data_IF_779790400057
#
_entry.id   IF_779790400057
#
_cell.length_a   1.000
_cell.length_b   1.000
_cell.length_c   1.000
_cell.angle_alpha   90.00
_cell.angle_beta   90.00
_cell.angle_gamma   90.00
#
_symmetry.space_group_name_H-M   'P 1'
#
loop_
_entity.id
_entity.type
_entity.pdbx_description
1 polymer ?
#
# COMPACT_ATOMS: atom_id res chain seq x y z
N UNK A 1 11.55 -34.29 -0.09
CA UNK A 1 11.73 -35.30 1.89
C UNK A 1 12.25 -34.16 2.73
N UNK A 2 13.70 -33.46 2.92
CA UNK A 2 14.53 -33.04 3.43
C UNK A 2 13.45 -31.32 3.47
N UNK A 3 12.92 -30.58 2.49
CA UNK A 3 12.53 -29.10 2.47
C UNK A 3 11.02 -29.18 3.25
N UNK A 4 10.41 -30.70 2.80
CA UNK A 4 9.26 -30.23 3.80
C UNK A 4 9.38 -31.11 4.80
N UNK A 5 10.18 -31.21 5.23
CA UNK A 5 10.33 -32.24 7.29
C UNK A 5 11.55 -30.09 7.78
N UNK A 6 11.82 -29.74 7.20
CA UNK A 6 12.41 -28.57 7.22
C UNK A 6 10.96 -27.45 7.65
N UNK A 7 9.62 -27.66 6.63
CA UNK A 7 8.70 -26.45 6.80
C UNK A 7 8.11 -27.18 7.82
N UNK A 8 8.09 -28.08 8.46
CA UNK A 8 7.02 -28.68 9.30
C UNK A 8 7.52 -28.58 10.27
N UNK A 9 9.02 -28.42 10.96
CA UNK A 9 9.83 -27.73 12.03
C UNK A 9 9.36 -25.92 12.05
N UNK A 10 9.88 -25.84 11.03
CA UNK A 10 10.03 -24.23 10.77
C UNK A 10 8.27 -23.64 11.06
N UNK A 11 6.94 -23.89 10.55
CA UNK A 11 5.82 -24.11 11.08
C UNK A 11 5.59 -24.17 12.63
N UNK A 12 6.22 -25.37 13.22
CA UNK A 12 5.91 -25.36 14.83
C UNK A 12 6.81 -23.89 15.74
N UNK A 13 7.96 -24.04 15.10
CA UNK A 13 8.93 -22.98 16.23
C UNK A 13 8.24 -21.52 15.74
N UNK A 14 8.22 -20.82 14.67
CA UNK A 14 7.27 -20.01 13.90
C UNK A 14 5.99 -19.63 14.28
N UNK A 15 5.25 -20.44 14.53
CA UNK A 15 3.51 -19.86 13.97
C UNK A 15 2.97 -19.71 15.57
N UNK A 16 2.23 -18.46 15.18
CA UNK A 16 1.98 -17.63 16.17
C UNK A 16 1.17 -18.51 17.20
N UNK A 17 1.11 -18.09 18.57
CA UNK A 17 0.91 -18.84 19.85
C UNK A 17 -0.67 -18.14 19.88
N UNK A 18 -1.11 -17.32 19.18
CA UNK A 18 -2.18 -16.56 19.07
C UNK A 18 -3.30 -16.79 17.75
N UNK A 19 -5.03 -17.19 18.29
CA UNK A 19 -5.42 -17.46 17.24
C UNK A 19 -6.13 -15.67 16.90
N UNK A 20 -4.96 -14.82 16.36
CA UNK A 20 -5.77 -13.10 16.28
C UNK A 20 -6.98 -13.50 14.99
N UNK A 21 -8.40 -13.45 14.51
CA UNK A 21 -9.07 -13.03 14.11
C UNK A 21 -10.68 -12.49 14.64
N UNK A 22 -10.34 -11.33 13.91
CA UNK A 22 -11.48 -9.98 14.43
C UNK A 22 -12.63 -10.00 13.15
N UNK A 23 -14.13 -10.44 13.41
CA UNK A 23 -15.17 -10.74 12.09
C UNK A 23 -14.96 -9.08 12.12
N UNK A 24 -15.44 -8.36 12.74
CA UNK A 24 -15.27 -6.61 12.89
C UNK A 24 -14.52 -6.33 13.62
N UNK A 25 -13.99 -4.95 13.46
CA UNK A 25 -13.18 -3.90 14.22
C UNK A 25 -13.66 -2.77 13.94
N UNK A 26 -13.89 -1.54 15.07
CA UNK A 26 -14.28 -0.28 14.35
C UNK A 26 -13.15 0.57 15.01
N UNK A 27 -12.11 0.42 15.93
CA UNK A 27 -11.40 1.70 16.51
C UNK A 27 -10.18 1.30 15.03
N UNK A 28 -9.68 2.41 14.61
CA UNK A 28 -8.08 2.31 14.39
C UNK A 28 -7.48 2.19 14.99
N UNK A 29 -6.39 1.22 14.74
CA UNK A 29 -5.30 0.15 15.06
C UNK A 29 -4.12 0.98 15.23
N UNK A 30 -3.55 0.86 16.46
CA UNK A 30 -2.65 1.81 16.92
C UNK A 30 -3.01 3.14 16.56
N UNK A 31 -3.77 3.94 16.76
CA UNK A 31 -4.63 5.27 16.30
C UNK A 31 -3.51 6.17 16.09
N UNK A 32 -2.52 5.90 16.78
CA UNK A 32 -1.43 7.76 17.60
C UNK A 32 -0.46 7.29 16.70
N UNK A 33 -0.01 5.99 16.02
CA UNK A 33 0.93 6.15 15.16
C UNK A 33 0.42 5.60 13.98
N UNK A 34 -1.01 5.06 14.04
CA UNK A 34 -1.15 4.92 12.58
C UNK A 34 -0.65 5.40 10.73
N UNK A 35 0.00 4.79 10.38
CA UNK A 35 -0.44 5.34 9.14
C UNK A 35 -0.87 4.70 7.87
N UNK A 36 -0.99 5.06 6.61
CA UNK A 36 -1.66 3.93 5.22
C UNK A 36 -0.53 3.32 5.35
N UNK A 37 0.78 3.14 5.16
CA UNK A 37 1.73 2.93 5.14
C UNK A 37 1.79 1.03 5.84
N UNK A 38 1.51 1.27 7.01
CA UNK A 38 1.55 0.97 8.11
C UNK A 38 0.41 -0.29 7.76
N UNK A 39 -0.99 0.50 7.93
CA UNK A 39 -1.74 -0.22 7.75
C UNK A 39 -2.06 -1.23 6.54
N UNK A 40 -1.88 -0.88 5.24
CA UNK A 40 -1.42 -1.65 4.07
C UNK A 40 -0.48 -2.78 4.20
N UNK A 41 0.72 -2.77 5.19
CA UNK A 41 1.81 -3.49 4.84
C UNK A 41 1.02 -4.57 6.36
N UNK A 42 0.58 -4.21 6.86
CA UNK A 42 0.01 -5.23 8.01
C UNK A 42 -1.06 -6.18 7.37
N UNK A 43 -1.88 -5.30 6.95
CA UNK A 43 -3.21 -6.30 5.73
C UNK A 43 -2.69 -7.11 4.69
N UNK A 44 -1.61 -6.76 4.32
CA UNK A 44 -0.69 -7.52 3.18
C UNK A 44 0.11 -8.79 3.61
N UNK A 45 0.43 -8.78 4.57
CA UNK A 45 1.26 -9.68 5.53
C UNK A 45 -0.05 -11.14 6.10
N UNK A 46 -1.25 -10.41 6.51
CA UNK A 46 -2.34 -11.21 6.86
C UNK A 46 -2.66 -12.09 5.56
N UNK A 47 -2.66 -11.32 4.42
CA UNK A 47 -3.10 -12.44 2.91
C UNK A 47 -1.86 -13.26 2.39
N UNK A 48 -0.76 -13.51 3.44
CA UNK A 48 0.35 -13.56 2.90
C UNK A 48 0.90 -13.28 1.76
N UNK A 49 0.63 -12.07 1.39
CA UNK A 49 1.65 -11.15 0.27
C UNK A 49 2.20 -10.29 0.65
N UNK A 50 3.63 -10.42 0.72
CA UNK A 50 4.55 -9.39 1.16
C UNK A 50 5.30 -8.51 0.57
N UNK A 51 4.65 -8.17 -0.45
CA UNK A 51 4.89 -7.11 -1.24
C UNK A 51 3.55 -5.95 -1.09
N UNK A 52 4.13 -4.43 -0.78
CA UNK A 52 2.83 -3.42 -1.05
C UNK A 52 3.54 -2.45 -1.90
N UNK A 53 4.72 -2.90 -2.95
CA UNK A 53 4.74 -2.17 -4.22
C UNK A 53 3.55 -2.55 -5.07
N UNK A 54 2.79 -3.02 -5.06
CA UNK A 54 1.15 -3.24 -6.06
C UNK A 54 0.78 -2.28 -5.85
N UNK A 55 0.28 -1.78 -4.13
CA UNK A 55 -0.67 -0.93 -3.67
C UNK A 55 0.47 0.70 -3.65
N UNK A 56 1.44 0.92 -3.86
CA UNK A 56 1.76 2.40 -3.35
C UNK A 56 1.16 3.45 -4.25
N UNK A 57 0.56 3.13 -5.55
CA UNK A 57 -0.19 4.18 -5.60
C UNK A 57 -1.20 4.42 -5.08
N UNK A 58 -1.48 4.01 -4.10
CA UNK A 58 -2.78 3.79 -3.18
C UNK A 58 -2.73 4.36 -1.44
N UNK A 59 -1.53 3.60 -1.14
CA UNK A 59 -0.86 4.06 0.17
C UNK A 59 -0.36 5.83 -0.14
N UNK A 60 0.33 6.12 -1.47
CA UNK A 60 0.76 7.78 -1.59
C UNK A 60 -0.76 7.89 -1.54
N UNK A 61 -1.68 8.09 -2.22
CA UNK A 61 -2.77 8.37 -2.15
C UNK A 61 -3.69 8.76 -0.99
N UNK A 62 -3.39 7.93 0.02
CA UNK A 62 -4.07 7.55 1.31
C UNK A 62 -2.94 8.47 2.07
N UNK A 63 -1.92 8.65 2.33
CA UNK A 63 -0.75 9.40 2.79
C UNK A 63 -1.18 10.60 2.83
N UNK A 64 -1.17 11.18 1.22
CA UNK A 64 -1.60 12.77 1.09
C UNK A 64 -3.39 13.32 1.44
N UNK A 65 -4.46 12.43 1.84
CA UNK A 65 -5.07 12.52 2.59
C UNK A 65 -4.77 12.52 4.17
N UNK A 66 -3.82 11.61 4.54
CA UNK A 66 -3.77 11.81 6.11
C UNK A 66 -3.06 12.79 6.76
N UNK A 67 -2.34 13.13 5.39
CA UNK A 67 -1.30 14.71 6.06
C UNK A 67 -2.16 15.67 6.06
N UNK A 68 -3.52 15.73 4.62
CA UNK A 68 -4.40 16.62 5.16
C UNK A 68 -5.45 16.52 6.43
N UNK A 69 -5.89 15.26 6.60
CA UNK A 69 -6.30 14.89 8.29
C UNK A 69 -5.15 15.59 9.58
N UNK A 70 -4.19 15.49 9.13
CA UNK A 70 -3.15 16.10 10.27
C UNK A 70 -2.58 17.45 10.21
N UNK A 71 -3.59 17.98 8.97
CA UNK A 71 -3.37 19.77 9.05
C UNK A 71 -2.18 20.22 8.60
N UNK A 72 -1.60 19.30 7.79
CA UNK A 72 0.12 19.39 7.52
C UNK A 72 -0.60 19.63 5.57
N UNK A 73 -1.49 19.36 5.26
CA UNK A 73 -2.05 20.18 3.73
C UNK A 73 -3.02 20.70 3.91
N UNK A 74 -3.88 21.49 3.15
CA UNK A 74 -5.37 21.83 2.80
C UNK A 74 -5.35 21.71 1.08
N UNK A 75 -6.51 21.69 1.20
CA UNK A 75 -7.22 21.37 -0.55
C UNK A 75 -8.16 22.08 -0.88
N UNK A 76 -7.92 22.89 -2.23
CA UNK A 76 -9.53 24.00 -2.71
C UNK A 76 -9.60 23.26 -3.60
N UNK A 77 -11.10 22.87 -3.50
CA UNK A 77 -11.59 22.49 -4.87
C UNK A 77 -12.14 24.10 -5.79
N UNK A 78 -11.09 24.11 -7.13
CA UNK A 78 -10.93 25.19 -8.22
C UNK A 78 -12.71 25.10 -9.20
N UNK A 79 -12.97 23.66 -9.27
CA UNK A 79 -14.16 23.05 -9.88
C UNK A 79 -13.99 21.46 -9.69
N UNK A 80 -15.02 21.42 -10.37
CA UNK A 80 -15.84 19.66 -10.70
C UNK A 80 -14.32 18.91 -10.58
N UNK A 81 -13.18 19.11 -11.27
CA UNK A 81 -11.92 17.93 -12.10
C UNK A 81 -10.99 18.54 -11.99
N UNK A 82 -10.64 19.83 -10.74
CA UNK A 82 -9.29 20.49 -10.07
C UNK A 82 -9.54 20.88 -8.57
N UNK A 83 -8.44 20.10 -7.81
CA UNK A 83 -8.87 20.35 -6.58
C UNK A 83 -6.98 20.67 -6.14
N UNK A 84 -6.62 22.02 -5.81
CA UNK A 84 -5.52 22.52 -5.29
C UNK A 84 -4.90 22.08 -4.19
N UNK A 85 -3.71 21.44 -4.08
CA UNK A 85 -3.06 21.01 -2.80
C UNK A 85 -1.80 22.11 -2.59
N UNK A 86 -2.06 22.65 -1.26
CA UNK A 86 -1.02 23.71 -0.45
C UNK A 86 -0.59 23.18 0.77
N UNK A 87 0.97 23.74 1.44
CA UNK A 87 0.72 23.14 2.44
C UNK A 87 0.44 24.17 3.33
N UNK A 88 -0.26 23.50 4.62
CA UNK A 88 -0.99 24.79 5.59
C UNK A 88 0.05 25.53 6.49
N UNK A 89 -0.44 26.52 6.57
CA UNK A 89 0.06 27.91 7.53
C UNK A 89 0.37 26.65 9.06
N UNK A 90 1.48 27.26 9.53
CA UNK A 90 1.91 26.48 10.57
C UNK A 90 2.20 24.97 10.48
N UNK A 91 2.44 24.23 9.58
CA UNK A 91 2.68 22.83 9.28
C UNK A 91 3.99 22.65 9.80
N UNK A 92 5.29 23.81 9.77
CA UNK A 92 6.15 23.28 10.56
C UNK A 92 6.43 23.04 11.86
N UNK A 93 5.39 23.07 12.14
CA UNK A 93 5.17 22.58 14.24
C UNK A 93 4.68 20.76 14.39
N UNK A 94 3.55 20.42 13.09
CA UNK A 94 3.40 19.53 12.86
C UNK A 94 4.10 18.40 12.35
N UNK A 95 5.19 19.03 11.40
CA UNK A 95 6.25 17.88 10.69
C UNK A 95 6.88 17.40 11.41
N UNK A 96 7.20 17.60 12.63
CA UNK A 96 7.75 16.72 13.73
C UNK A 96 6.61 15.68 14.44
N UNK A 97 5.49 15.31 14.18
CA UNK A 97 4.45 13.99 14.59
C UNK A 97 4.50 13.37 13.31
N UNK A 98 5.10 14.01 12.25
CA UNK A 98 4.96 12.83 10.94
C UNK A 98 5.89 11.61 11.57
N UNK A 99 5.42 10.66 10.65
CA UNK A 99 6.10 9.20 10.49
C UNK A 99 7.20 9.32 9.80
N UNK A 100 8.06 8.52 9.26
CA UNK A 100 9.14 8.70 8.56
C UNK A 100 8.52 8.16 6.89
N UNK A 101 7.22 7.53 6.82
CA UNK A 101 7.11 7.11 5.74
C UNK A 101 6.05 8.43 4.77
N UNK A 102 5.24 9.07 6.11
CA UNK A 102 4.81 10.44 5.77
C UNK A 102 5.74 11.48 5.24
N UNK A 103 6.80 11.16 6.11
CA UNK A 103 7.75 12.62 5.20
C UNK A 103 8.37 12.76 4.19
N UNK A 104 8.35 11.27 3.94
CA UNK A 104 8.61 10.95 1.67
C UNK A 104 7.61 11.54 1.37
N UNK A 105 6.76 11.40 1.62
CA UNK A 105 5.67 12.00 0.57
C UNK A 105 5.28 13.48 0.98
N UNK A 106 5.59 14.03 2.21
CA UNK A 106 5.54 15.58 2.69
C UNK A 106 6.52 16.07 1.38
N UNK A 107 7.89 15.30 1.56
CA UNK A 107 8.83 15.95 1.02
C UNK A 107 8.78 16.30 -0.85
N UNK A 108 8.06 15.29 -0.76
CA UNK A 108 7.60 15.17 -2.62
C UNK A 108 6.59 16.48 -3.23
N UNK A 109 5.63 16.53 -1.95
CA UNK A 109 4.37 17.60 -2.07
C UNK A 109 5.22 18.50 -1.92
N UNK A 110 6.13 18.99 -1.06
CA UNK A 110 6.56 19.96 -1.20
C UNK A 110 7.66 21.06 -2.14
N UNK A 111 7.85 19.91 -2.99
CA UNK A 111 9.03 19.96 -3.96
C UNK A 111 8.03 20.44 -5.26
N UNK A 112 7.01 19.95 -5.43
CA UNK A 112 6.17 20.33 -6.72
C UNK A 112 5.84 21.38 -6.29
N UNK A 113 5.37 22.14 -5.06
CA UNK A 113 4.30 23.33 -4.86
C UNK A 113 5.39 24.56 -4.79
N UNK A 114 6.75 23.90 -4.84
CA UNK A 114 7.87 25.01 -5.03
C UNK A 114 8.29 26.04 -5.79
N UNK A 115 7.83 27.18 -5.31
CA UNK A 115 7.76 28.33 -6.33
C UNK A 115 6.52 28.77 -7.10
N UNK A 116 5.47 28.17 -6.34
CA UNK A 116 3.74 28.80 -6.98
C UNK A 116 2.83 28.75 -5.61
N UNK A 117 3.17 28.20 -4.48
CA UNK A 117 1.82 27.81 -3.57
C UNK A 117 1.46 27.11 -3.13
N UNK A 118 1.45 26.39 -4.33
CA UNK A 118 0.04 24.99 -4.38
C UNK A 118 0.82 24.33 -6.25
N UNK A 119 0.01 23.03 -6.02
CA UNK A 119 -0.23 22.10 -6.77
C UNK A 119 -1.47 21.66 -7.35
N UNK A 120 -1.83 21.55 -8.19
CA UNK A 120 -3.22 20.39 -8.46
C UNK A 120 -2.26 18.66 -9.07
N UNK A 121 -3.42 18.19 -9.12
CA UNK A 121 -2.98 16.50 -9.59
C UNK A 121 -2.24 16.13 -10.99
N UNK A 122 -3.03 17.34 -12.00
CA UNK A 122 -2.12 17.08 -13.47
C UNK A 122 -0.82 17.84 -13.02
N UNK A 123 -0.67 19.27 -12.47
CA UNK A 123 1.35 19.67 -12.20
C UNK A 123 1.71 18.86 -11.17
N UNK A 124 1.20 18.09 -10.08
CA UNK A 124 1.93 16.96 -9.86
C UNK A 124 2.42 16.07 -10.72
N UNK A 125 1.33 15.25 -11.38
CA UNK A 125 1.40 14.43 -12.09
C UNK A 125 2.76 14.67 -13.30
N UNK A 126 2.87 16.18 -13.69
CA UNK A 126 4.03 16.44 -15.10
C UNK A 126 5.45 16.53 -14.04
N UNK A 127 5.21 16.93 -12.72
CA UNK A 127 6.59 16.93 -12.02
C UNK A 127 6.91 15.54 -11.69
N UNK A 128 6.07 14.62 -11.63
CA UNK A 128 6.59 13.40 -11.20
C UNK A 128 7.09 12.90 -12.61
N UNK A 129 6.51 13.25 -14.25
CA UNK A 129 7.22 12.83 -15.16
C UNK A 129 8.77 13.40 -15.38
N UNK A 130 8.87 14.66 -15.11
CA UNK A 130 9.86 15.06 -15.15
C UNK A 130 10.98 14.98 -14.07
N UNK A 131 10.43 15.10 -12.57
CA UNK A 131 11.63 14.58 -11.70
C UNK A 131 11.26 12.91 -11.14
N UNK A 132 11.24 12.01 -12.28
CA UNK A 132 11.03 10.89 -12.44
C UNK A 132 12.07 9.74 -10.98
N UNK A 133 13.15 10.00 -11.23
CA UNK A 133 14.16 9.26 -10.39
C UNK A 133 13.75 9.64 -9.13
N UNK A 134 13.85 11.15 -8.57
CA UNK A 134 13.17 11.60 -7.44
C UNK A 134 11.92 11.13 -6.33
N UNK A 135 11.12 10.95 -7.51
CA UNK A 135 9.63 10.54 -7.44
C UNK A 135 9.42 9.27 -7.34
N UNK A 136 10.20 8.32 -7.89
CA UNK A 136 10.15 7.12 -7.95
C UNK A 136 10.94 6.36 -6.58
N UNK A 137 12.24 6.89 -6.41
CA UNK A 137 13.21 6.63 -5.91
C UNK A 137 12.21 6.66 -3.82
N UNK A 138 12.10 7.65 -4.39
CA UNK A 138 11.05 7.94 -2.83
C UNK A 138 9.96 7.44 -2.36
N UNK A 139 9.10 7.08 -3.20
CA UNK A 139 7.98 6.17 -3.33
C UNK A 139 8.44 4.57 -2.95
N UNK A 140 9.41 3.95 -3.79
CA UNK A 140 10.07 2.55 -3.15
C UNK A 140 10.68 2.68 -2.24
N UNK A 141 10.80 3.69 -1.46
CA UNK A 141 11.61 3.54 -0.04
C UNK A 141 10.30 3.51 1.01
N UNK A 142 9.19 3.72 0.78
CA UNK A 142 8.54 3.86 1.57
C UNK A 142 7.94 2.26 2.42
N UNK A 143 8.22 1.23 1.41
CA UNK A 143 8.26 -0.37 1.86
C UNK A 143 9.49 -0.61 2.66
N UNK A 144 10.41 -0.20 2.37
CA UNK A 144 11.62 -0.56 3.42
C UNK A 144 11.39 0.12 4.70
N UNK A 145 10.99 1.78 4.38
CA UNK A 145 10.51 2.84 5.46
C UNK A 145 9.77 2.28 6.44
N UNK A 146 8.57 1.62 6.00
CA UNK A 146 7.13 0.81 7.04
C UNK A 146 7.76 -0.45 7.43
N UNK A 147 8.67 -1.10 6.95
CA UNK A 147 9.15 -2.57 7.11
C UNK A 147 10.05 -2.07 8.72
N UNK A 148 10.96 -1.03 8.25
CA UNK A 148 12.11 -0.74 9.22
C UNK A 148 11.30 -0.44 10.28
N UNK A 149 10.15 0.68 10.56
CA UNK A 149 9.23 1.33 11.48
C UNK A 149 8.88 -0.07 12.34
N UNK A 150 8.28 -0.89 11.34
CA UNK A 150 7.46 -2.15 12.18
C UNK A 150 8.20 -2.77 12.76
N UNK A 151 9.58 -3.31 12.28
CA UNK A 151 10.72 -4.03 13.32
C UNK A 151 10.94 -3.32 14.33
N UNK A 152 11.11 -1.92 14.41
CA UNK A 152 11.56 -1.17 15.31
C UNK A 152 10.56 -1.27 16.41
N UNK A 153 9.30 -0.60 16.27
CA UNK A 153 7.92 -1.19 17.19
C UNK A 153 7.82 -2.39 17.65
N UNK A 154 8.56 -3.35 17.15
CA UNK A 154 8.35 -4.85 17.26
C UNK A 154 7.25 -5.57 17.24
N UNK A 155 6.86 -4.88 15.98
CA UNK A 155 6.17 -5.71 14.99
C UNK A 155 5.90 -6.54 13.80
N UNK A 156 7.70 -6.79 13.92
CA UNK A 156 8.45 -7.72 12.88
C UNK A 156 9.18 -8.15 13.62
N UNK A 157 9.29 -9.57 13.56
CA UNK A 157 10.66 -10.33 14.33
C UNK A 157 11.81 -10.68 13.03
N UNK A 158 12.78 -10.27 13.81
CA UNK A 158 14.12 -10.00 12.89
C UNK A 158 14.45 -11.84 12.67
N UNK A 159 14.44 -12.24 13.35
CA UNK A 159 14.72 -13.77 13.53
C UNK A 159 13.95 -14.83 12.34
N UNK A 160 12.48 -14.37 12.20
CA UNK A 160 11.41 -14.88 11.65
C UNK A 160 11.49 -14.14 10.00
N UNK A 161 11.92 -12.70 10.08
CA UNK A 161 12.49 -12.48 8.75
C UNK A 161 14.03 -12.75 8.18
N UNK A 162 14.83 -13.15 9.31
CA UNK A 162 16.13 -13.59 8.64
C UNK A 162 16.01 -14.93 8.13
N UNK A 163 14.94 -15.86 8.60
CA UNK A 163 14.90 -17.39 8.08
C UNK A 163 14.28 -17.19 6.74
N UNK A 164 12.95 -16.68 6.59
CA UNK A 164 11.88 -15.92 5.12
C UNK A 164 13.14 -15.84 4.23
N UNK A 165 14.22 -14.77 4.30
CA UNK A 165 14.67 -14.25 3.54
C UNK A 165 16.17 -15.21 3.24
N UNK A 166 16.82 -16.26 3.81
CA UNK A 166 17.66 -17.29 3.83
C UNK A 166 16.49 -18.12 2.84
N UNK A 167 15.27 -18.00 3.01
CA UNK A 167 14.90 -19.10 1.59
C UNK A 167 14.56 -18.44 0.77
N UNK A 168 14.28 -17.35 0.84
CA UNK A 168 13.78 -16.46 -0.16
C UNK A 168 15.25 -16.61 -1.39
N UNK A 169 16.65 -16.00 -0.81
CA UNK A 169 18.12 -16.06 -1.82
C UNK A 169 18.56 -17.35 -2.08
N UNK A 170 17.82 -18.69 -1.18
CA UNK A 170 17.82 -20.04 -1.72
C UNK A 170 17.11 -20.38 -3.14
N UNK A 171 15.68 -20.07 -3.20
CA UNK A 171 14.81 -19.68 -4.39
C UNK A 171 15.43 -19.00 -5.10
N UNK A 172 15.86 -17.35 -5.57
CA UNK A 172 16.97 -17.10 -6.89
C UNK A 172 17.63 -17.95 -7.08
N UNK A 173 18.40 -18.34 -6.19
CA UNK A 173 19.88 -19.28 -6.82
C UNK A 173 19.41 -20.18 -7.26
N UNK A 174 18.32 -21.35 -7.03
CA UNK A 174 17.84 -22.23 -7.70
C UNK A 174 17.08 -21.86 -9.20
N UNK A 175 16.57 -20.48 -9.43
CA UNK A 175 16.11 -20.27 -10.22
C UNK A 175 16.95 -19.92 -11.51
N UNK A 176 17.99 -18.81 -10.83
CA UNK A 176 19.12 -18.24 -11.60
C UNK A 176 19.98 -19.22 -11.97
N UNK A 177 20.40 -20.45 -11.52
CA UNK A 177 20.86 -21.65 -11.82
C UNK A 177 20.36 -22.29 -13.12
N UNK A 178 19.04 -22.43 -12.61
CA UNK A 178 18.10 -22.95 -13.79
C UNK A 178 17.90 -22.38 -15.31
N UNK A 179 17.60 -20.88 -15.46
CA UNK A 179 18.13 -20.29 -16.11
C UNK A 179 19.69 -20.07 -16.59
N UNK A 180 20.15 -20.42 -16.24
CA UNK A 180 22.21 -20.75 -16.33
C UNK A 180 21.89 -21.97 -17.33
N UNK A 181 21.27 -23.25 -16.92
CA UNK A 181 21.45 -24.28 -17.32
C UNK A 181 20.45 -24.73 -18.41
N UNK A 182 19.46 -24.20 -18.73
CA UNK A 182 18.40 -23.88 -20.13
C UNK A 182 19.51 -23.19 -20.98
N UNK A 183 20.28 -22.37 -20.47
CA UNK A 183 20.67 -21.37 -21.72
C UNK A 183 21.88 -21.99 -22.29
N UNK A 184 22.70 -22.63 -21.46
CA UNK A 184 24.13 -23.55 -21.71
C UNK A 184 24.03 -24.76 -21.83
N UNK A 185 23.14 -25.49 -21.68
CA UNK A 185 23.30 -26.72 -21.42
C UNK A 185 21.45 -27.65 -21.60
N UNK A 186 21.09 -26.79 -22.81
CA UNK A 186 20.01 -27.27 -23.13
C UNK A 186 19.47 -29.12 -23.69
N UNK A 187 20.68 -29.29 -23.59
CA UNK A 187 20.77 -31.13 -23.57
C UNK A 187 20.46 -31.55 -22.55
N UNK A 188 20.06 -31.12 -20.98
CA UNK A 188 19.80 -31.91 -19.91
C UNK A 188 18.64 -31.10 -18.98
N UNK A 189 17.61 -31.44 -19.69
CA UNK A 189 15.81 -30.79 -19.00
C UNK A 189 15.95 -31.24 -17.62
N UNK A 190 16.55 -32.44 -17.56
CA UNK A 190 16.06 -33.21 -16.04
C UNK A 190 16.41 -32.41 -15.01
N UNK A 191 17.45 -31.34 -15.15
CA UNK A 191 18.69 -31.12 -14.06
C UNK A 191 18.01 -29.69 -14.04
N UNK A 192 17.49 -29.09 -14.99
CA UNK A 192 16.89 -27.42 -15.41
C UNK A 192 15.48 -27.80 -14.61
N UNK A 193 14.99 -29.18 -14.53
CA UNK A 193 13.85 -29.59 -13.89
C UNK A 193 13.58 -29.31 -12.87
N UNK A 194 14.70 -30.03 -12.08
CA UNK A 194 14.94 -30.63 -10.53
C UNK A 194 14.71 -28.86 -10.02
N UNK A 195 16.14 -28.59 -10.77
CA UNK A 195 16.23 -26.46 -10.23
C UNK A 195 15.09 -26.02 -9.32
N UNK A 196 14.10 -25.76 -10.81
CA UNK A 196 13.01 -25.24 -10.91
C UNK A 196 11.84 -25.31 -9.73
N UNK A 197 12.00 -27.16 -9.20
CA UNK A 197 10.96 -27.90 -8.63
C UNK A 197 11.96 -27.08 -7.00
N UNK A 198 12.92 -27.51 -7.31
CA UNK A 198 13.49 -26.82 -5.76
C UNK A 198 13.40 -25.63 -5.41
N UNK A 199 13.36 -24.66 -6.43
CA UNK A 199 13.10 -23.44 -6.47
C UNK A 199 11.60 -22.96 -5.58
N UNK A 200 10.70 -23.54 -6.09
CA UNK A 200 9.46 -23.91 -5.67
C UNK A 200 9.32 -24.19 -4.62
N UNK A 201 10.12 -24.71 -3.86
CA UNK A 201 9.82 -25.64 -2.42
C UNK A 201 10.74 -25.16 -2.01
N UNK A 202 11.32 -23.93 -2.58
CA UNK A 202 12.27 -23.34 -1.55
C UNK A 202 11.50 -22.02 -0.95
N UNK A 203 10.49 -21.18 -2.21
CA UNK A 203 9.60 -20.46 -1.83
C UNK A 203 8.48 -20.97 -0.63
N UNK A 204 8.18 -21.55 -1.17
CA UNK A 204 6.95 -22.42 -0.12
C UNK A 204 7.50 -22.43 1.31
N UNK A 205 8.86 -22.57 1.58
CA UNK A 205 9.44 -22.41 2.95
C UNK A 205 9.76 -21.23 3.59
N UNK A 206 9.64 -20.41 2.00
CA UNK A 206 10.13 -18.96 2.59
C UNK A 206 8.94 -18.06 3.00
N UNK A 207 7.58 -18.54 2.76
CA UNK A 207 6.01 -18.55 3.26
C UNK A 207 5.44 -18.90 4.17
N UNK A 208 5.72 -19.76 4.57
CA UNK A 208 4.79 -20.88 5.43
C UNK A 208 4.66 -20.29 6.61
N UNK A 209 5.53 -19.65 7.52
CA UNK A 209 5.18 -18.77 8.80
C UNK A 209 4.93 -17.38 8.39
N UNK A 210 4.26 -16.55 9.07
CA UNK A 210 4.42 -15.16 8.82
C UNK A 210 5.81 -14.52 9.63
N UNK A 211 6.32 -13.97 9.17
CA UNK A 211 7.05 -12.46 9.75
C UNK A 211 7.09 -11.60 10.99
N UNK A 212 5.86 -11.80 11.25
CA UNK A 212 4.78 -10.43 12.38
C UNK A 212 5.14 -11.64 13.69
N UNK A 213 5.60 -10.89 14.90
CA UNK A 213 5.75 -10.68 16.40
C UNK A 213 3.86 -10.97 16.58
N UNK A 214 3.33 -11.98 17.46
CA UNK A 214 2.35 -12.01 18.28
C UNK A 214 1.57 -10.86 18.25
N UNK A 215 1.69 -9.61 18.15
CA UNK A 215 1.53 -8.52 18.51
C UNK A 215 1.03 -7.90 17.27
N UNK A 216 2.02 -8.12 16.13
CA UNK A 216 2.07 -7.98 14.29
C UNK A 216 0.91 -8.29 14.22
N UNK A 217 0.79 -9.60 14.37
CA UNK A 217 -0.26 -10.79 14.22
C UNK A 217 -2.12 -10.23 14.59
N UNK A 218 -2.23 -9.23 16.03
CA UNK A 218 -3.13 -9.37 16.42
C UNK A 218 -3.80 -7.80 15.80
N UNK A 219 -2.33 -6.95 15.54
CA UNK A 219 -2.87 -5.48 14.56
C UNK A 219 -2.75 -6.08 13.43
N UNK A 220 -2.70 -6.68 12.52
CA UNK A 220 -2.65 -7.30 11.88
C UNK A 220 -4.24 -8.12 11.37
N UNK A 221 -4.75 -8.60 12.32
CA UNK A 221 -6.41 -9.04 12.04
C UNK A 221 -7.35 -7.81 12.65
N UNK A 222 -6.83 -6.72 13.46
CA UNK A 222 -7.57 -5.79 13.43
C UNK A 222 -8.20 -4.89 12.44
N UNK A 223 -6.91 -4.55 11.41
CA UNK A 223 -6.64 -3.81 10.31
C UNK A 223 -7.57 -4.98 9.56
N UNK A 224 -7.48 -6.15 9.15
CA UNK A 224 -8.35 -6.66 8.54
C UNK A 224 -9.82 -6.77 9.12
N UNK A 225 -10.38 -6.69 10.01
CA UNK A 225 -11.20 -6.35 10.93
C UNK A 225 -12.08 -5.22 10.37
N UNK A 226 -10.91 -4.03 10.55
CA UNK A 226 -11.59 -2.81 9.95
C UNK A 226 -11.93 -2.65 9.24
N UNK A 227 -11.20 -2.93 7.80
CA UNK A 227 -11.50 -3.17 6.41
C UNK A 227 -12.90 -3.91 6.23
N UNK A 228 -13.26 -4.55 6.88
CA UNK A 228 -14.33 -5.78 6.88
C UNK A 228 -15.72 -4.98 6.89
N UNK A 229 -15.49 -4.11 8.67
CA UNK A 229 -16.36 -3.06 9.36
C UNK A 229 -17.13 -2.25 7.88
N UNK A 230 -15.89 -1.80 7.70
CA UNK A 230 -16.27 -0.45 6.26
C UNK A 230 -16.73 -1.03 5.26
N UNK A 231 -16.45 -2.59 4.88
CA UNK A 231 -16.59 -2.63 3.65
C UNK A 231 -18.66 -3.19 3.60
N UNK A 232 -19.05 -3.78 4.97
CA UNK A 232 -20.39 -4.55 5.34
C UNK A 232 -20.90 -3.28 6.41
N UNK A 233 -20.94 -1.88 6.17
CA UNK A 233 -21.02 -0.65 7.26
C UNK A 233 -22.29 -0.59 7.42
N UNK A 234 -22.98 -0.55 6.27
CA UNK A 234 -24.45 -0.52 5.89
C UNK A 234 -25.67 -1.75 6.12
N UNK A 235 -24.83 -2.77 6.30
CA UNK A 235 -25.48 -3.84 6.92
C UNK A 235 -25.37 -4.39 8.33
N UNK A 236 -24.41 -3.29 8.64
CA UNK A 236 -24.53 -3.56 10.42
C UNK A 236 -25.37 -2.73 10.97
N UNK A 237 -26.41 -3.04 12.11
CA UNK A 237 -27.71 -2.95 12.78
C UNK A 237 -26.89 -1.80 13.58
N UNK A 238 -25.88 -0.67 13.47
CA UNK A 238 -25.56 0.05 14.27
C UNK A 238 -26.34 1.17 14.61
N UNK A 239 -26.94 1.47 15.83
CA UNK A 239 -27.93 2.36 16.04
C UNK A 239 -26.86 3.97 16.54
N UNK A 240 -25.76 3.88 16.79
CA UNK A 240 -24.72 5.06 16.88
C UNK A 240 -24.11 5.30 15.30
N UNK A 241 -24.30 6.66 14.90
CA UNK A 241 -23.38 6.74 13.71
C UNK A 241 -21.49 7.36 14.75
N UNK A 242 -20.74 6.88 13.75
CA UNK A 242 -19.20 7.14 14.41
C UNK A 242 -19.35 8.72 14.16
N UNK A 243 -18.39 9.33 14.94
CA UNK A 243 -18.51 10.69 14.85
C UNK A 243 -17.45 10.75 13.52
N UNK A 244 -17.84 12.23 12.71
CA UNK A 244 -17.39 12.42 11.70
C UNK A 244 -16.27 12.70 11.69
N UNK A 245 -15.55 12.27 12.74
CA UNK A 245 -13.69 12.92 12.72
C UNK A 245 -13.42 11.57 12.38
N UNK A 246 -13.95 10.60 13.09
CA UNK A 246 -13.50 8.84 12.67
C UNK A 246 -13.81 8.38 11.21
N UNK A 247 -15.17 9.14 10.78
CA UNK A 247 -15.33 8.61 9.14
C UNK A 247 -14.04 9.59 8.28
N UNK A 248 -13.37 10.86 8.60
CA UNK A 248 -12.41 11.02 7.88
C UNK A 248 -11.45 10.28 7.88
N UNK A 249 -10.82 9.81 9.15
CA UNK A 249 -10.04 8.53 9.63
C UNK A 249 -10.45 7.56 8.44
N UNK A 250 -11.50 7.01 8.70
CA UNK A 250 -12.11 5.56 7.90
C UNK A 250 -11.73 6.01 6.43
N UNK A 251 -12.01 6.99 5.78
CA UNK A 251 -11.67 7.40 4.45
C UNK A 251 -10.52 7.15 3.80
N UNK A 252 -9.62 7.65 4.50
CA UNK A 252 -7.95 7.65 4.61
C UNK A 252 -7.66 6.13 4.04
N UNK A 253 -8.36 5.14 5.44
CA UNK A 253 -7.58 3.71 5.26
C UNK A 253 -8.43 3.28 3.88
N UNK A 254 -10.00 3.80 3.87
CA UNK A 254 -10.58 3.25 2.73
C UNK A 254 -9.63 3.22 1.42
N UNK A 255 -9.05 4.60 1.26
CA UNK A 255 -7.92 4.77 0.16
C UNK A 255 -6.95 3.87 0.18
N UNK A 256 -6.60 3.22 1.22
CA UNK A 256 -5.17 2.78 1.15
C UNK A 256 -5.17 1.50 1.12
N UNK A 257 -6.65 0.70 1.20
CA UNK A 257 -7.74 -0.50 1.58
C UNK A 257 -8.23 -0.60 -0.38
N UNK A 258 -8.29 0.39 -0.95
CA UNK A 258 -8.87 0.34 -2.34
C UNK A 258 -9.89 0.16 -2.27
N UNK A 259 -11.17 0.59 -1.37
CA UNK A 259 -12.24 0.87 -0.79
C UNK A 259 -13.28 1.77 -0.93
N UNK A 260 -12.56 2.60 -0.89
CA UNK A 260 -13.21 4.30 -0.86
C UNK A 260 -14.78 4.60 -1.55
N UNK A 261 -14.76 4.34 -2.64
CA UNK A 261 -16.17 3.92 -3.28
C UNK A 261 -17.08 3.72 -2.40
N UNK A 262 -16.84 1.90 -1.98
CA UNK A 262 -17.87 1.05 -1.54
C UNK A 262 -18.41 2.14 0.04
N UNK A 263 -17.44 2.72 1.10
CA UNK A 263 -17.45 3.45 1.67
C UNK A 263 -18.36 4.54 1.65
N UNK A 264 -17.82 5.13 1.01
CA UNK A 264 -18.50 6.62 0.41
C UNK A 264 -20.52 5.96 0.00
N UNK A 265 -20.14 5.22 -0.90
CA UNK A 265 -21.55 5.17 -1.15
C UNK A 265 -22.49 4.29 0.01
N UNK A 266 -21.97 3.79 0.36
CA UNK A 266 -22.55 3.32 2.20
C UNK A 266 -23.14 4.17 3.12
N UNK A 267 -22.13 5.34 2.98
CA UNK A 267 -22.48 6.58 3.88
C UNK A 267 -23.21 7.17 3.20
N UNK A 268 -23.39 7.38 2.30
CA UNK A 268 -24.99 8.37 1.96
C UNK A 268 -25.75 8.14 1.73
N UNK A 269 -26.02 6.27 1.92
CA UNK A 269 -27.26 5.91 2.11
C UNK A 269 -27.17 5.41 3.36
N UNK A 270 -26.86 5.47 4.38
CA UNK A 270 -26.74 5.39 6.22
C UNK A 270 -27.06 6.91 6.55
N UNK A 271 -26.15 7.94 6.36
CA UNK A 271 -26.06 8.90 6.29
C UNK A 271 -26.22 10.13 5.73
N UNK A 272 -27.31 10.45 4.74
CA UNK A 272 -27.26 11.43 3.58
C UNK A 272 -27.56 12.65 4.65
N UNK A 273 -27.50 12.81 5.88
CA UNK A 273 -27.38 14.56 6.01
C UNK A 273 -26.41 14.88 6.55
N UNK A 274 -24.93 14.04 6.23
CA UNK A 274 -23.60 14.04 6.41
C UNK A 274 -23.16 14.87 5.21
N UNK A 275 -23.84 14.58 4.09
CA UNK A 275 -23.74 15.48 2.55
C UNK A 275 -24.71 16.40 2.25
N UNK A 276 -25.42 17.31 3.38
CA UNK A 276 -26.45 18.19 3.58
C UNK A 276 -25.20 19.65 3.44
N UNK A 277 -25.09 20.49 2.80
CA UNK A 277 -24.56 21.50 3.01
C UNK A 277 -24.88 22.12 4.31
N UNK A 278 -23.58 22.41 5.36
CA UNK A 278 -23.27 22.95 6.36
C UNK A 278 -22.63 24.38 6.13
N UNK A 279 -23.45 24.94 7.02
CA UNK A 279 -22.61 26.84 6.89
C UNK A 279 -20.91 26.75 7.84
N UNK A 280 -20.59 25.27 8.62
CA UNK A 280 -19.41 25.33 9.43
C UNK A 280 -18.47 24.64 8.39
N UNK A 281 -18.28 25.83 8.13
CA UNK A 281 -17.07 25.40 6.76
C UNK A 281 -15.63 25.34 7.40
N UNK A 282 -15.53 26.05 8.59
CA UNK A 282 -14.29 26.00 9.40
C UNK A 282 -13.40 24.90 9.87
N UNK A 283 -13.86 23.52 10.12
CA UNK A 283 -13.51 23.03 11.08
C UNK A 283 -12.91 21.68 10.48
N UNK A 284 -13.27 21.30 9.39
CA UNK A 284 -12.22 19.89 9.31
C UNK A 284 -11.90 19.99 7.17
N UNK A 285 -11.01 20.19 6.89
CA UNK A 285 -10.90 20.46 5.57
C UNK A 285 -10.49 19.60 4.71
N UNK A 286 -10.51 18.17 4.92
CA UNK A 286 -10.59 17.19 4.11
C UNK A 286 -12.27 16.95 4.09
N UNK A 287 -13.24 16.47 5.41
CA UNK A 287 -15.01 16.39 5.04
C UNK A 287 -15.65 18.05 4.26
N UNK A 288 -14.69 19.01 4.19
CA UNK A 288 -15.37 20.04 3.61
C UNK A 288 -15.44 20.17 2.40
N UNK A 289 -14.30 19.38 1.83
CA UNK A 289 -14.09 18.91 0.28
C UNK A 289 -15.24 17.70 0.01
N UNK A 290 -15.28 16.81 0.91
CA UNK A 290 -16.08 15.07 0.55
C UNK A 290 -17.76 15.63 0.73
N UNK A 291 -17.80 16.64 1.64
CA UNK A 291 -19.70 17.24 1.94
C UNK A 291 -20.03 17.94 0.92
N UNK A 292 -18.69 18.82 0.03
CA UNK A 292 -19.44 20.06 -0.95
C UNK A 292 -20.63 19.04 -1.39
N UNK A 293 -21.51 20.10 -1.91
CA UNK A 293 -22.56 19.71 -2.94
C UNK A 293 -22.37 19.51 -3.99
N UNK A 294 -20.63 20.09 -4.65
CA UNK A 294 -20.24 19.66 -5.56
C UNK A 294 -19.44 18.63 -5.52
N UNK A 295 -18.80 18.11 -4.69
CA UNK A 295 -18.68 16.71 -4.59
C UNK A 295 -18.87 15.82 -4.34
N UNK A 296 -19.18 14.25 -5.42
CA UNK A 296 -19.50 13.51 -5.59
C UNK A 296 -18.53 12.50 -5.43
N UNK A 297 -18.98 11.18 -4.80
CA UNK A 297 -18.12 10.19 -4.48
C UNK A 297 -16.89 9.93 -6.00
N UNK A 298 -17.65 10.12 -7.18
CA UNK A 298 -16.55 9.83 -8.43
C UNK A 298 -15.57 11.07 -8.49
N UNK A 299 -15.55 12.48 -8.00
CA UNK A 299 -14.86 13.09 -8.09
C UNK A 299 -13.57 13.03 -6.95
N UNK A 300 -14.04 12.38 -5.70
CA UNK A 300 -13.24 11.88 -4.69
C UNK A 300 -12.00 10.95 -5.43
N UNK A 301 -13.06 9.57 -5.83
CA UNK A 301 -11.97 8.78 -6.65
C UNK A 301 -10.96 9.15 -7.90
N UNK A 302 -12.04 9.88 -8.69
CA UNK A 302 -11.01 10.96 -9.63
C UNK A 302 -9.34 11.12 -8.73
N UNK A 303 -9.81 11.92 -7.93
CA UNK A 303 -8.59 12.48 -7.08
C UNK A 303 -7.65 11.47 -6.78
N UNK A 304 -8.51 10.60 -6.08
CA UNK A 304 -7.49 9.78 -5.52
C UNK A 304 -6.91 9.15 -6.37
N UNK A 305 -7.40 8.30 -7.59
CA UNK A 305 -7.17 7.99 -8.77
C UNK A 305 -5.54 8.30 -9.16
N UNK A 306 -6.19 10.17 -9.69
CA UNK A 306 -5.14 11.22 -10.34
C UNK A 306 -3.40 10.99 -9.31
N UNK A 307 -3.99 11.10 -8.21
CA UNK A 307 -2.97 11.08 -7.56
C UNK A 307 -2.07 9.73 -7.34
N UNK A 308 -2.99 9.12 -7.43
CA UNK A 308 -1.89 7.30 -7.49
C UNK A 308 -1.30 7.37 -8.91
N UNK A 309 -1.90 7.92 -9.57
CA UNK A 309 -1.18 7.73 -11.28
C UNK A 309 0.05 8.38 -11.12
N UNK A 310 0.44 9.67 -10.23
CA UNK A 310 1.77 10.03 -10.53
C UNK A 310 2.71 9.09 -9.97
N UNK A 311 2.58 7.82 -9.08
CA UNK A 311 3.52 7.24 -9.10
C UNK A 311 3.88 6.25 -10.25
N UNK A 312 2.68 6.13 -10.94
CA UNK A 312 2.87 5.33 -12.17
C UNK A 312 3.71 6.07 -13.30
N UNK A 313 3.02 7.44 -13.47
CA UNK A 313 4.05 8.43 -14.45
C UNK A 313 5.09 8.26 -14.01
N UNK A 314 5.91 8.40 -12.63
CA UNK A 314 7.61 8.24 -12.45
C UNK A 314 8.18 7.08 -12.60
N UNK A 315 7.15 5.88 -12.05
CA UNK A 315 7.76 4.34 -12.19
C UNK A 315 7.64 4.11 -14.05
N UNK A 316 7.15 4.58 -15.00
CA UNK A 316 6.76 4.81 -16.52
C UNK A 316 7.92 5.05 -16.96
N UNK A 317 8.15 6.68 -16.84
CA UNK A 317 9.48 7.27 -16.76
C UNK A 317 11.04 6.42 -16.39
N UNK A 318 11.18 6.41 -15.30
CA UNK A 318 12.44 5.73 -14.67
C UNK A 318 12.69 4.50 -15.66
N UNK A 319 11.74 3.56 -16.18
CA UNK A 319 11.85 2.53 -16.92
C UNK A 319 12.21 2.75 -17.98
N UNK A 320 11.67 3.78 -18.98
CA UNK A 320 11.82 3.98 -20.28
C UNK A 320 13.19 4.28 -20.28
N UNK A 321 13.62 5.33 -18.92
CA UNK A 321 14.93 6.22 -18.96
C UNK A 321 16.26 5.06 -19.04
N UNK A 322 16.09 4.08 -17.98
CA UNK A 322 16.50 2.79 -18.08
C UNK A 322 16.83 1.81 -18.77
N UNK A 323 15.99 1.44 -19.41
CA UNK A 323 15.57 0.25 -20.36
C UNK A 323 16.54 0.81 -21.33
N UNK A 324 16.94 1.81 -22.24
CA UNK A 324 17.23 2.36 -23.20
C UNK A 324 19.20 1.92 -22.85
N UNK A 325 19.45 2.04 -21.62
CA UNK A 325 21.10 1.91 -20.93
C UNK A 325 21.40 0.66 -21.21
N UNK A 326 20.34 -1.03 -21.65
CA UNK A 326 21.00 -2.14 -21.46
C UNK A 326 21.09 -2.69 -23.16
N UNK A 327 20.68 -1.65 -24.26
CA UNK A 327 20.65 -2.20 -25.49
C UNK A 327 22.10 -1.37 -26.24
N UNK A 328 23.08 -1.75 -25.56
CA UNK A 328 24.65 -1.83 -26.69
C UNK A 328 24.54 -3.64 -27.16
N UNK A 329 24.50 -3.49 -28.45
CA UNK A 329 24.39 -4.17 -29.73
C UNK A 329 23.56 -5.73 -30.00
N UNK A 330 23.03 -4.97 -30.75
CA UNK A 330 22.16 -6.34 -31.52
C UNK A 330 20.29 -6.44 -31.58
N UNK A 331 20.06 -5.66 -32.76
CA UNK A 331 18.81 -6.13 -33.79
C UNK A 331 17.72 -6.89 -33.13
N UNK A 332 16.89 -5.81 -33.91
CA UNK A 332 15.46 -5.77 -34.28
C UNK A 332 14.36 -6.67 -33.95
N UNK A 333 13.26 -6.12 -33.14
CA UNK A 333 12.46 -6.99 -32.41
C UNK A 333 10.80 -6.47 -31.86
N UNK A 334 10.11 -5.30 -32.14
CA UNK A 334 9.14 -5.22 -31.74
C UNK A 334 8.41 -5.82 -30.95
N UNK A 335 7.72 -6.14 -30.03
CA UNK A 335 6.39 -6.13 -29.42
C UNK A 335 5.81 -5.36 -28.32
N UNK A 336 4.81 -4.81 -29.30
CA UNK A 336 3.79 -4.11 -28.32
C UNK A 336 2.76 -5.17 -28.30
N UNK A 337 2.84 -5.25 -26.78
CA UNK A 337 2.00 -6.22 -25.78
C UNK A 337 0.72 -5.28 -25.10
N UNK A 338 -0.22 -5.37 -25.38
CA UNK A 338 -1.08 -4.41 -24.26
C UNK A 338 -1.43 -5.42 -23.19
N UNK A 339 -1.24 -4.77 -21.69
CA UNK A 339 -1.40 -5.23 -20.52
C UNK A 339 -3.20 -5.00 -20.39
N UNK A 340 -3.66 -6.36 -20.27
CA UNK A 340 -5.03 -6.70 -19.70
C UNK A 340 -4.86 -7.14 -18.28
N UNK A 341 -5.60 -6.78 -17.50
CA UNK A 341 -5.36 -7.24 -16.31
C UNK A 341 -5.73 -8.30 -15.98
N UNK A 342 -5.49 -9.79 -14.95
CA UNK A 342 -5.73 -10.69 -14.59
C UNK A 342 -5.21 -11.07 -13.66
N UNK A 343 -6.06 -10.94 -12.50
CA UNK A 343 -5.66 -11.37 -10.98
C UNK A 343 -5.92 -12.40 -11.13
N UNK A 344 -4.95 -13.47 -10.55
CA UNK A 344 -4.80 -15.13 -10.41
C UNK A 344 -4.71 -15.29 -8.90
N UNK A 345 -5.38 -14.82 -7.53
CA UNK A 345 -5.23 -15.36 -6.43
C UNK A 345 -4.83 -17.03 -6.55
N UNK A 346 -3.48 -17.42 -6.35
CA UNK A 346 -2.92 -18.76 -5.81
C UNK A 346 -2.95 -18.72 -4.16
N UNK A 347 -4.11 -19.27 -3.95
CA UNK A 347 -4.02 -19.59 -2.48
C UNK A 347 -3.49 -21.04 -2.00
N UNK A 348 -2.31 -20.78 -1.55
CA UNK A 348 -1.91 -22.01 -0.93
C UNK A 348 -1.96 -21.86 0.59
N UNK A 349 -2.75 -22.25 1.12
CA UNK A 349 -3.21 -23.15 2.64
C UNK A 349 -2.33 -23.89 3.02
N UNK A 350 -1.59 -23.73 4.16
CA UNK A 350 -0.94 -24.34 4.89
C UNK A 350 -1.97 -24.93 6.02
N UNK A 351 -2.77 -25.96 5.65
CA UNK A 351 -3.69 -26.86 6.43
C UNK A 351 -3.01 -27.08 7.48
N UNK A 352 -3.06 -26.48 9.00
CA UNK A 352 -2.64 -27.70 10.08
C UNK A 352 -3.70 -27.53 10.77
N UNK A 353 -4.51 -29.01 11.14
CA UNK A 353 -5.34 -29.28 12.32
C UNK A 353 -4.63 -28.64 13.05
#
# INVERSE_FOLDING_TARGET
MKYKKEREEMILQYSSSGIYDYEYFRDIPDEKNATPGKAMYLYMFRKNSANINSSLSQIFSATILNLALKGVLTFEMVNDKEVRIYISSGSAEKLNTLERDEKLVYELISKAIWGKGYTTTKEFSRFASREYDLVYSKLNRIDNTVEDILEETGKISRDKKAVAKKWSKKQIGYFTGAFMIFMFMPYIPAITIGLVLLGISARKNAVCFSILTDEGEDEAAQWKGLKKYMEDYSLLNEKQVPDIVLWEKYLVYATAFGISDKVIRQLKMVHPEMFEARDDYNRYTYWNMVSSPRFNSNMFNDFSRDLGRVYDRARNAYSAAHSSSSSGSGGGGGFSGGSSGGGGGGGGSCGGR
#
